data_IF_270290659142
#
_entry.id   IF_270290659142
#
_cell.length_a   1.000
_cell.length_b   1.000
_cell.length_c   1.000
_cell.angle_alpha   90.00
_cell.angle_beta   90.00
_cell.angle_gamma   90.00
#
_symmetry.space_group_name_H-M   'P 1'
#
loop_
_entity.id
_entity.type
_entity.pdbx_description
1 polymer ?
#
# COMPACT_ATOMS: atom_id res chain seq x y z
N UNK A 1 -6.17 34.26 -8.70
CA UNK A 1 -6.49 33.76 -7.80
C UNK A 1 -7.05 32.07 -8.23
N UNK A 2 -6.15 31.29 -7.40
CA UNK A 2 -6.62 30.03 -6.97
C UNK A 2 -5.39 29.22 -5.98
N UNK A 3 -5.36 29.95 -4.97
CA UNK A 3 -4.76 29.55 -3.91
C UNK A 3 -5.06 27.81 -3.58
N UNK A 4 -4.15 26.88 -3.80
CA UNK A 4 -3.98 25.94 -3.87
C UNK A 4 -3.70 25.11 -1.83
N UNK A 5 -5.40 25.45 -1.64
CA UNK A 5 -4.84 24.94 -0.17
C UNK A 5 -5.06 23.95 0.28
N UNK A 6 -4.55 23.24 1.00
CA UNK A 6 -4.81 21.57 1.40
C UNK A 6 -5.72 21.82 2.28
N UNK A 7 -6.69 20.72 2.20
CA UNK A 7 -7.63 20.67 3.09
C UNK A 7 -7.29 20.28 4.76
N UNK A 8 -8.39 21.35 5.53
CA UNK A 8 -7.91 21.09 6.60
C UNK A 8 -8.36 19.60 7.41
N UNK A 9 -7.46 18.99 7.90
CA UNK A 9 -7.46 17.42 8.68
C UNK A 9 -6.86 16.10 8.18
N UNK A 10 -6.14 16.57 6.96
CA UNK A 10 -5.28 15.40 6.48
C UNK A 10 -4.45 14.81 7.76
N UNK A 11 -4.49 14.18 8.44
CA UNK A 11 -4.23 13.16 9.14
C UNK A 11 -2.57 13.10 8.50
N UNK A 12 -1.47 13.09 9.28
CA UNK A 12 -0.10 13.08 8.68
C UNK A 12 0.07 11.74 8.64
N UNK A 13 0.38 10.91 7.37
CA UNK A 13 0.92 9.52 7.33
C UNK A 13 2.42 9.15 7.40
N UNK A 14 2.87 8.31 8.33
CA UNK A 14 3.86 7.86 8.31
C UNK A 14 4.54 6.65 7.56
N UNK A 15 5.71 6.94 6.48
CA UNK A 15 6.00 5.32 5.65
C UNK A 15 6.68 4.63 6.77
N UNK A 16 5.94 2.99 7.65
CA UNK A 16 6.46 2.41 8.10
C UNK A 16 7.85 1.17 7.85
N UNK A 17 7.51 1.34 6.45
CA UNK A 17 8.31 0.70 5.73
C UNK A 17 8.54 0.55 4.00
N UNK A 18 9.90 0.54 3.47
CA UNK A 18 9.79 0.63 1.97
C UNK A 18 10.91 -0.55 2.13
N UNK A 19 10.91 -1.72 1.52
CA UNK A 19 12.04 -2.36 1.09
C UNK A 19 12.50 -2.09 -0.04
N UNK A 20 13.55 -2.66 -0.45
CA UNK A 20 14.52 -1.84 -1.55
C UNK A 20 13.46 -2.53 -2.39
N UNK A 21 13.55 -1.62 -3.95
CA UNK A 21 13.21 -2.83 -4.41
C UNK A 21 13.76 -3.43 -5.40
N UNK A 22 13.24 -5.02 -5.67
CA UNK A 22 13.90 -5.84 -6.12
C UNK A 22 14.18 -5.48 -7.88
N UNK A 23 13.73 -4.98 -8.25
CA UNK A 23 13.89 -4.43 -10.19
C UNK A 23 14.72 -3.36 -10.13
N UNK A 24 15.29 -2.59 -9.27
CA UNK A 24 16.08 -1.37 -8.88
C UNK A 24 17.21 -1.17 -8.27
N UNK A 25 17.05 -1.69 -7.15
CA UNK A 25 18.15 -1.79 -5.72
C UNK A 25 17.96 -0.75 -5.28
N UNK A 26 16.74 -0.22 -4.91
CA UNK A 26 16.67 1.58 -4.63
C UNK A 26 14.82 1.53 -4.11
N UNK A 27 14.99 2.47 -3.29
CA UNK A 27 13.57 2.39 -2.95
C UNK A 27 12.47 2.52 -3.52
N UNK A 28 11.00 1.63 -3.32
CA UNK A 28 9.92 1.58 -4.10
C UNK A 28 9.31 2.64 -4.83
N UNK A 29 9.95 4.11 -5.57
CA UNK A 29 9.48 5.15 -5.38
C UNK A 29 7.72 4.91 -6.43
N UNK A 30 7.89 4.42 -7.21
CA UNK A 30 5.98 4.65 -7.77
C UNK A 30 5.45 3.51 -6.35
N UNK A 31 5.65 2.63 -5.86
CA UNK A 31 4.82 2.30 -5.10
C UNK A 31 4.70 3.03 -3.64
N UNK A 32 5.50 3.66 -3.25
CA UNK A 32 5.47 4.99 -2.22
C UNK A 32 4.00 6.24 -2.90
N UNK A 33 4.62 6.43 -4.11
CA UNK A 33 3.84 7.28 -4.65
C UNK A 33 2.58 7.11 -4.70
N UNK A 34 2.43 6.14 -5.27
CA UNK A 34 0.88 5.01 -5.52
C UNK A 34 0.05 5.36 -3.92
N UNK A 35 0.96 4.34 -2.76
CA UNK A 35 0.21 4.52 -1.53
C UNK A 35 -0.05 5.76 -0.73
N UNK A 36 0.61 6.66 -1.54
CA UNK A 36 0.52 8.12 -0.72
C UNK A 36 -0.63 8.79 -1.49
N UNK A 37 -1.29 8.55 -2.65
CA UNK A 37 -1.95 8.91 -3.15
C UNK A 37 -3.46 7.93 -2.57
N UNK A 38 -3.22 7.08 -2.84
CA UNK A 38 -3.88 6.15 -2.07
C UNK A 38 -4.98 6.72 -0.42
N UNK A 39 -3.81 6.89 0.52
CA UNK A 39 -3.90 7.62 1.64
C UNK A 39 -4.49 8.95 1.60
N UNK A 40 -4.22 9.80 0.65
CA UNK A 40 -4.67 10.62 0.11
C UNK A 40 -6.56 10.52 -0.32
N UNK A 41 -6.73 10.23 -1.10
CA UNK A 41 -7.69 10.20 -1.51
C UNK A 41 -8.77 9.52 -0.57
N UNK A 42 -8.42 8.92 0.80
CA UNK A 42 -8.61 8.44 1.60
C UNK A 42 -9.22 8.99 2.92
N UNK A 43 -8.06 10.23 2.67
CA UNK A 43 -8.27 11.58 3.84
C UNK A 43 -9.38 12.47 3.25
N UNK A 44 -9.52 12.35 2.13
CA UNK A 44 -10.46 13.72 1.51
C UNK A 44 -12.19 12.76 1.31
N UNK A 45 -12.60 11.32 1.65
CA UNK A 45 -13.51 10.90 1.94
C UNK A 45 -13.77 10.42 3.13
N UNK A 46 -14.54 11.00 4.23
CA UNK A 46 -14.56 10.34 5.36
C UNK A 46 -15.22 8.61 5.46
N UNK A 47 -14.50 7.96 5.50
CA UNK A 47 -14.76 6.21 5.71
C UNK A 47 -14.78 6.49 6.77
N UNK A 48 -15.77 4.93 7.20
CA UNK A 48 -15.63 4.98 8.39
C UNK A 48 -14.96 3.54 8.83
N UNK A 49 -14.44 3.01 10.14
CA UNK A 49 -13.38 2.52 10.75
C UNK A 49 -13.42 1.00 10.14
N UNK A 50 -14.91 0.53 9.37
CA UNK A 50 -14.71 -0.54 8.89
C UNK A 50 -14.73 -0.50 7.30
N UNK A 51 -14.22 0.53 6.54
CA UNK A 51 -13.60 0.95 5.83
C UNK A 51 -12.44 -0.33 4.93
N UNK A 52 -12.95 -1.26 4.29
CA UNK A 52 -11.64 -1.35 3.33
C UNK A 52 -11.55 -1.37 1.96
N UNK A 53 -10.93 -1.41 1.33
CA UNK A 53 -10.81 -1.67 0.24
C UNK A 53 -9.04 -2.37 -0.67
N UNK A 54 -9.31 -3.20 -1.19
CA UNK A 54 -7.85 -4.18 -2.08
C UNK A 54 -7.98 -4.29 -3.60
N UNK A 55 -6.94 -3.99 -4.02
CA UNK A 55 -7.05 -4.90 -5.77
C UNK A 55 -5.37 -4.87 -5.95
N UNK A 56 -5.46 -5.58 -7.42
CA UNK A 56 -3.95 -5.56 -8.16
C UNK A 56 -4.02 -4.30 -8.84
N UNK A 57 -2.75 -4.20 -9.39
CA UNK A 57 -2.46 -3.22 -10.26
C UNK A 57 -0.91 -3.54 -11.02
N UNK A 58 -0.52 -3.09 -12.04
CA UNK A 58 1.03 -2.77 -12.46
C UNK A 58 1.85 -1.64 -11.92
N UNK A 59 2.66 -1.44 -11.70
CA UNK A 59 3.71 -0.95 -11.66
C UNK A 59 4.61 -0.15 -12.36
N UNK A 60 4.98 0.77 -13.04
CA UNK A 60 6.35 0.83 -13.60
C UNK A 60 7.71 1.11 -12.66
N UNK A 61 8.32 -0.25 -12.54
CA UNK A 61 9.56 0.47 -11.74
C UNK A 61 10.79 0.08 -12.63
N UNK A 62 11.06 1.75 -13.46
CA UNK A 62 12.11 1.84 -14.01
C UNK A 62 11.42 1.16 -15.71
N UNK A 63 12.43 0.68 -16.25
CA UNK A 63 11.84 -0.45 -17.62
C UNK A 63 11.27 -1.64 -17.14
N UNK A 64 10.80 -2.24 -16.36
CA UNK A 64 9.93 -3.22 -15.80
C UNK A 64 8.41 -3.15 -14.70
N UNK A 65 7.73 -3.55 -15.12
CA UNK A 65 6.53 -3.87 -14.83
C UNK A 65 6.45 -4.37 -13.64
N UNK A 66 6.19 -3.90 -12.45
CA UNK A 66 5.81 -4.55 -11.14
C UNK A 66 4.55 -5.15 -11.03
N UNK A 67 3.89 -6.08 -11.28
CA UNK A 67 2.64 -6.71 -10.54
C UNK A 67 2.48 -6.36 -9.08
N UNK A 68 1.49 -5.35 -9.09
CA UNK A 68 1.21 -5.33 -7.22
C UNK A 68 -0.05 -5.69 -6.99
N UNK A 69 0.09 -6.42 -5.62
CA UNK A 69 -1.56 -6.51 -4.59
C UNK A 69 -1.56 -5.05 -3.58
N UNK A 70 -2.45 -4.44 -3.18
CA UNK A 70 -2.40 -3.27 -2.35
C UNK A 70 -3.98 -3.49 -1.38
N UNK A 71 -3.37 -3.17 -0.40
CA UNK A 71 -4.53 -2.84 0.12
C UNK A 71 -4.82 -1.28 1.17
N UNK A 72 -6.23 -0.61 1.50
CA UNK A 72 -5.72 0.22 2.27
C UNK A 72 -7.03 0.61 3.17
N UNK A 73 -6.94 1.04 4.55
CA UNK A 73 -7.88 1.16 5.26
C UNK A 73 -8.12 2.78 6.35
N UNK A 74 -8.65 3.16 6.95
CA UNK A 74 -8.62 4.62 7.56
C UNK A 74 -7.15 4.65 8.27
N UNK A 75 -6.48 3.20 8.53
CA UNK A 75 -5.36 3.29 9.71
C UNK A 75 -4.03 3.25 8.58
N UNK A 76 -4.37 3.13 7.31
CA UNK A 76 -3.24 3.23 6.23
C UNK A 76 -3.19 2.75 5.08
N UNK A 77 -2.33 2.05 4.54
CA UNK A 77 -2.19 1.18 3.12
C UNK A 77 -0.70 0.54 2.98
N UNK A 78 -1.02 -0.58 2.49
CA UNK A 78 -0.12 -1.81 2.19
C UNK A 78 -0.09 -2.19 0.87
N UNK A 79 1.08 -2.29 0.21
CA UNK A 79 1.49 -2.94 -0.57
C UNK A 79 2.45 -4.23 -0.96
N UNK A 80 2.32 -4.87 -1.63
CA UNK A 80 3.00 -6.00 -2.02
C UNK A 80 3.29 -5.72 -3.47
N UNK A 81 4.51 -6.29 -3.70
CA UNK A 81 4.87 -6.18 -5.26
C UNK A 81 6.02 -7.36 -5.61
N UNK A 82 6.00 -7.61 -6.98
CA UNK A 82 6.62 -9.01 -7.96
C UNK A 82 5.84 -9.92 -7.64
N UNK A 83 3.94 -9.78 -7.27
CA UNK A 83 3.21 -10.78 -7.12
C UNK A 83 2.34 -11.78 -8.63
N UNK A 84 3.03 -12.70 -8.59
CA UNK A 84 2.29 -13.15 -9.09
C UNK A 84 0.51 -13.59 -10.03
N UNK A 85 0.49 -13.14 -10.86
CA UNK A 85 -1.22 -13.01 -11.26
C UNK A 85 -1.49 -13.58 -11.14
N UNK A 86 -1.36 -15.10 -10.69
CA UNK A 86 -2.17 -16.23 -10.40
C UNK A 86 -2.66 -16.26 -8.56
N UNK A 87 -1.66 -15.27 -8.35
CA UNK A 87 -2.04 -14.93 -6.57
C UNK A 87 -3.18 -14.37 -6.41
N UNK A 88 -4.28 -14.70 -5.85
CA UNK A 88 -5.27 -13.84 -5.34
C UNK A 88 -5.46 -12.98 -4.67
N UNK A 89 -6.02 -11.74 -4.65
CA UNK A 89 -5.11 -10.63 -3.90
C UNK A 89 -5.92 -11.18 -1.87
N UNK A 90 -6.90 -11.88 -1.83
CA UNK A 90 -7.49 -12.34 -0.17
C UNK A 90 -6.18 -13.16 0.20
N UNK A 91 -5.52 -13.65 -0.59
CA UNK A 91 -4.33 -15.31 -0.27
C UNK A 91 -3.02 -13.86 0.42
N UNK A 92 -2.78 -12.42 0.32
CA UNK A 92 -1.98 -11.70 0.94
C UNK A 92 -2.66 -10.53 2.13
N UNK A 93 -4.14 -10.96 1.88
CA UNK A 93 -4.39 -9.92 2.79
C UNK A 93 -5.01 -10.97 4.43
N UNK A 94 -4.98 -12.32 4.02
CA UNK A 94 -5.41 -12.70 5.12
C UNK A 94 -4.34 -14.15 5.16
N UNK A 95 -3.66 -13.99 5.87
CA UNK A 95 -2.26 -15.11 6.14
C UNK A 95 -2.79 -16.46 6.76
N UNK A 96 -4.06 -16.55 7.16
CA UNK A 96 -4.70 -18.08 7.31
C UNK A 96 -5.08 -18.70 6.21
N UNK A 97 -5.40 -18.02 5.11
CA UNK A 97 -5.79 -18.24 3.39
C UNK A 97 -4.96 -18.65 3.23
N UNK A 98 -3.70 -18.40 3.18
CA UNK A 98 -2.41 -18.59 2.25
C UNK A 98 -1.70 -20.33 2.76
N UNK A 99 -1.83 -20.90 4.02
CA UNK A 99 -1.89 -22.31 4.32
C UNK A 99 -2.59 -23.52 3.03
N UNK A 100 -2.90 -22.72 2.52
CA UNK A 100 -4.30 -23.54 1.38
C UNK A 100 -4.13 -23.79 0.13
N UNK A 101 -2.68 -23.13 0.06
CA UNK A 101 -2.35 -23.21 -1.38
C UNK A 101 -1.10 -23.41 -1.81
N UNK A 102 -0.94 -24.88 -2.74
CA UNK A 102 0.09 -25.98 -3.04
C UNK A 102 1.32 -24.88 -3.46
N UNK A 103 2.82 -25.54 -2.61
CA UNK A 103 3.74 -24.38 -3.31
C UNK A 103 3.66 -23.06 -2.77
N UNK A 104 3.42 -23.21 -1.38
CA UNK A 104 3.26 -21.66 -0.33
C UNK A 104 4.15 -21.36 -0.17
N UNK A 105 4.00 -19.70 -0.25
CA UNK A 105 4.37 -18.51 0.35
C UNK A 105 5.08 -18.41 1.64
N UNK A 106 6.54 -18.61 1.65
CA UNK A 106 7.16 -18.56 3.18
C UNK A 106 6.31 -17.32 4.45
N UNK A 107 5.85 -17.48 5.09
CA UNK A 107 5.53 -16.51 6.92
C UNK A 107 5.41 -15.41 6.31
N UNK A 108 4.35 -14.53 7.30
CA UNK A 108 3.96 -13.37 6.44
C UNK A 108 4.62 -12.54 5.58
N UNK A 109 4.05 -12.58 3.97
CA UNK A 109 4.54 -11.69 3.08
C UNK A 109 4.58 -10.82 3.57
N UNK A 110 5.86 -9.64 4.00
CA UNK A 110 6.05 -8.53 4.31
C UNK A 110 5.28 -7.60 3.37
N UNK A 111 4.78 -6.62 3.79
CA UNK A 111 4.21 -5.47 2.26
C UNK A 111 5.95 -5.09 2.16
N UNK A 112 5.63 -4.97 0.62
CA UNK A 112 6.96 -4.28 0.48
C UNK A 112 6.96 -2.45 0.70
N UNK A 113 5.88 -2.34 0.50
CA UNK A 113 5.68 -0.89 1.24
C UNK A 113 4.64 -0.94 2.24
N UNK A 114 4.90 0.30 3.18
CA UNK A 114 3.50 0.42 4.22
C UNK A 114 3.86 2.12 4.56
N UNK A 115 2.32 2.39 4.23
CA UNK A 115 1.92 3.91 4.97
C UNK A 115 1.27 3.77 6.47
N UNK A 116 1.10 4.33 7.58
CA UNK A 116 0.49 3.98 8.23
C UNK A 116 -0.45 5.81 8.64
N UNK A 117 -1.45 5.70 8.81
CA UNK A 117 -2.31 7.14 9.38
C UNK A 117 -1.18 7.24 10.91
N UNK A 118 -0.57 8.41 11.19
CA UNK A 118 -0.11 8.56 12.77
C UNK A 118 -1.29 9.17 13.37
N UNK A 119 -1.36 8.93 14.87
CA UNK A 119 -2.25 10.19 15.25
C UNK A 119 -1.43 11.46 15.21
N UNK A 120 -2.05 12.65 14.41
CA UNK A 120 -1.50 13.71 14.60
C UNK A 120 -0.89 14.22 15.80
N UNK A 121 0.29 14.28 15.89
CA UNK A 121 1.12 14.97 17.16
C UNK A 121 2.07 15.58 16.41
N UNK A 122 2.03 16.64 15.37
CA UNK A 122 2.85 18.06 15.20
C UNK A 122 3.25 19.06 16.60
N UNK A 123 4.54 18.39 17.43
CA UNK A 123 5.25 19.02 17.72
C UNK A 123 5.81 19.92 17.06
#
# INVERSE_FOLDING_TARGET
>A
MADGGSPPGARPFRVLGCSTCRHADAPCRPGLAFLNRLCQALALAPVGADFDISGSASLCCGTRLCPVVWCATPEGARLWGDVPPEVPVAALLDPEQSEALPGSLPAPVRAAAEITAGPGLLH
#
